data_IF_613432754598
#
_entry.id   IF_613432754598
#
_cell.length_a   1.000
_cell.length_b   1.000
_cell.length_c   1.000
_cell.angle_alpha   90.00
_cell.angle_beta   90.00
_cell.angle_gamma   90.00
#
_symmetry.space_group_name_H-M   'P 1'
#
loop_
_entity.id
_entity.type
_entity.pdbx_description
1 polymer ?
#
# COMPACT_ATOMS: atom_id res chain seq x y z
N UNK A 1 18.29 26.82 -68.52
CA UNK A 1 17.91 26.97 -66.90
C UNK A 1 16.77 25.64 -66.61
N UNK A 2 17.97 24.44 -65.98
CA UNK A 2 16.86 22.84 -65.90
C UNK A 2 17.17 23.47 -64.27
N UNK A 3 15.27 23.17 -63.72
CA UNK A 3 15.60 23.36 -62.10
C UNK A 3 15.01 22.12 -61.95
N UNK A 4 16.06 21.74 -60.97
CA UNK A 4 15.64 20.45 -60.20
C UNK A 4 14.74 20.69 -59.08
N UNK A 5 13.70 19.59 -59.31
CA UNK A 5 12.90 19.47 -58.29
C UNK A 5 12.97 18.41 -57.24
N UNK A 6 13.71 19.33 -56.09
CA UNK A 6 14.08 18.53 -54.98
C UNK A 6 12.50 18.12 -53.92
N UNK A 7 12.16 16.51 -54.02
CA UNK A 7 10.94 16.02 -53.52
C UNK A 7 11.73 15.22 -52.13
N UNK A 8 10.91 16.51 -50.98
CA UNK A 8 11.89 16.29 -49.74
C UNK A 8 10.35 14.87 -49.16
N UNK A 9 10.92 13.49 -48.97
CA UNK A 9 10.16 12.88 -48.62
C UNK A 9 10.24 12.40 -46.97
N UNK A 10 9.23 13.32 -46.14
CA UNK A 10 8.86 13.30 -45.18
C UNK A 10 8.68 11.43 -44.12
N UNK A 11 9.39 10.44 -43.65
CA UNK A 11 9.52 9.32 -43.32
C UNK A 11 8.75 9.81 -41.66
N UNK A 12 7.60 9.39 -41.73
CA UNK A 12 7.04 9.66 -40.72
C UNK A 12 6.84 7.99 -39.81
N UNK A 13 7.71 8.18 -39.12
CA UNK A 13 8.27 6.67 -38.47
C UNK A 13 7.18 7.12 -37.00
N UNK A 14 6.02 6.28 -37.03
CA UNK A 14 4.90 6.12 -35.84
C UNK A 14 5.97 5.53 -35.20
N UNK A 15 6.51 5.96 -33.90
CA UNK A 15 6.78 4.99 -32.95
C UNK A 15 5.77 4.88 -32.44
N UNK A 16 5.18 3.22 -32.51
CA UNK A 16 4.36 2.90 -31.69
C UNK A 16 5.18 3.07 -30.35
N UNK A 17 4.33 3.47 -28.96
CA UNK A 17 5.19 3.27 -28.20
C UNK A 17 5.24 1.69 -27.53
N UNK A 18 5.94 1.34 -26.83
CA UNK A 18 6.06 -0.01 -26.87
C UNK A 18 5.63 0.09 -25.01
N UNK A 19 4.77 -1.19 -24.74
CA UNK A 19 3.78 -1.34 -24.00
C UNK A 19 4.59 -2.06 -22.84
N UNK A 20 4.33 -1.65 -21.51
CA UNK A 20 4.69 -2.47 -20.62
C UNK A 20 3.64 -3.67 -20.02
N UNK A 21 4.49 -4.76 -20.53
CA UNK A 21 3.42 -6.03 -20.25
C UNK A 21 3.72 -6.47 -18.74
N UNK A 22 2.27 -7.00 -18.22
CA UNK A 22 2.17 -7.19 -16.71
C UNK A 22 1.50 -8.43 -17.02
N UNK A 23 1.86 -9.43 -16.44
CA UNK A 23 0.98 -10.78 -15.87
C UNK A 23 1.06 -11.29 -14.35
N UNK A 24 -0.60 -10.99 -14.29
CA UNK A 24 -1.02 -10.93 -12.83
C UNK A 24 -0.97 -12.56 -12.80
N UNK A 25 -0.19 -13.44 -12.20
CA UNK A 25 -0.32 -14.93 -11.32
C UNK A 25 -1.19 -14.79 -10.05
N UNK A 26 -2.27 -15.03 -9.71
CA UNK A 26 -2.94 -14.63 -8.29
C UNK A 26 -4.32 -15.31 -8.32
N UNK A 27 -5.22 -14.92 -7.68
CA UNK A 27 -6.65 -15.45 -7.25
C UNK A 27 -7.80 -14.53 -7.02
N UNK A 28 -8.61 -14.60 -6.44
CA UNK A 28 -9.66 -13.22 -6.09
C UNK A 28 -9.40 -12.19 -5.83
N UNK A 29 -8.11 -11.88 -5.17
CA UNK A 29 -7.38 -10.57 -4.30
C UNK A 29 -7.28 -9.99 -5.81
N UNK A 30 -7.09 -10.62 -6.96
CA UNK A 30 -6.42 -9.89 -8.50
C UNK A 30 -7.64 -9.74 -9.15
N UNK A 31 -8.59 -10.82 -9.29
CA UNK A 31 -9.77 -10.19 -10.40
C UNK A 31 -11.07 -10.50 -10.26
N UNK A 32 -11.21 -9.83 -8.22
CA UNK A 32 -12.07 -9.14 -8.30
C UNK A 32 -12.34 -7.51 -8.27
N UNK A 33 -13.22 -7.12 -9.45
CA UNK A 33 -13.28 -5.36 -9.75
C UNK A 33 -12.47 -5.25 -10.47
N UNK A 34 -11.63 -6.51 -11.22
CA UNK A 34 -10.32 -6.56 -12.24
C UNK A 34 -9.75 -5.56 -12.19
N UNK A 35 -8.59 -6.07 -11.11
CA UNK A 35 -7.56 -5.10 -10.70
C UNK A 35 -6.42 -4.65 -12.22
N UNK A 36 -6.39 -5.62 -12.68
CA UNK A 36 -4.92 -5.80 -13.81
C UNK A 36 -5.96 -4.48 -14.46
N UNK A 37 -7.18 -4.65 -15.34
CA UNK A 37 -7.50 -3.56 -16.15
C UNK A 37 -7.66 -1.74 -15.28
N UNK A 38 -8.47 -2.03 -13.95
CA UNK A 38 -7.75 -1.24 -13.06
C UNK A 38 -6.80 -0.27 -13.21
N UNK A 39 -5.74 -1.40 -12.74
CA UNK A 39 -4.10 -0.84 -13.13
C UNK A 39 -3.86 -0.03 -14.48
N UNK A 40 -4.22 -0.65 -15.61
CA UNK A 40 -4.00 -0.42 -16.64
C UNK A 40 -4.94 1.14 -16.80
N UNK A 41 -6.38 1.23 -16.73
CA UNK A 41 -7.02 2.53 -16.90
C UNK A 41 -5.69 3.55 -16.12
N UNK A 42 -5.67 3.55 -14.99
CA UNK A 42 -4.99 4.17 -13.98
C UNK A 42 -3.33 4.35 -14.80
N UNK A 43 -2.72 3.37 -15.65
CA UNK A 43 -1.81 3.70 -15.92
C UNK A 43 -1.63 4.62 -16.99
N UNK A 44 -2.36 4.65 -17.76
CA UNK A 44 -3.07 5.61 -19.47
C UNK A 44 -2.79 6.94 -18.72
N UNK A 45 -3.66 7.36 -17.55
CA UNK A 45 -3.72 8.86 -17.24
C UNK A 45 -2.14 9.20 -16.99
N UNK A 46 -1.65 8.47 -16.07
CA UNK A 46 0.11 8.49 -16.16
C UNK A 46 0.58 8.72 -17.08
N UNK A 47 0.31 8.54 -18.51
CA UNK A 47 0.73 8.55 -19.97
C UNK A 47 1.37 6.95 -20.05
N UNK A 48 1.63 5.70 -19.26
CA UNK A 48 1.95 4.96 -19.66
C UNK A 48 1.08 3.81 -21.01
N UNK A 49 1.57 3.18 -21.21
CA UNK A 49 0.87 1.92 -22.68
C UNK A 49 1.34 0.73 -21.81
N UNK A 50 -0.44 -0.20 -21.03
CA UNK A 50 0.41 -1.33 -20.31
C UNK A 50 -0.69 -2.29 -20.82
N UNK A 51 -0.07 -3.25 -21.16
CA UNK A 51 -1.08 -4.68 -22.10
C UNK A 51 -1.23 -5.60 -20.30
N UNK A 52 -2.43 -6.09 -19.85
CA UNK A 52 -2.24 -6.22 -18.44
C UNK A 52 -3.23 -7.48 -18.82
N UNK A 53 -2.89 -9.06 -18.30
CA UNK A 53 -3.40 -10.51 -18.58
C UNK A 53 -3.47 -10.73 -16.83
N UNK A 54 -4.05 -11.74 -16.75
CA UNK A 54 -4.31 -12.38 -15.54
C UNK A 54 -4.58 -13.78 -15.42
N UNK A 55 -4.12 -14.72 -14.60
CA UNK A 55 -4.15 -15.88 -14.56
C UNK A 55 -4.59 -15.95 -13.31
N UNK A 56 -5.77 -15.99 -12.81
CA UNK A 56 -6.46 -15.86 -11.27
C UNK A 56 -7.62 -16.37 -10.76
N UNK A 57 -7.61 -18.30 -10.71
CA UNK A 57 -8.28 -18.72 -10.16
C UNK A 57 -8.68 -18.38 -8.77
N UNK A 58 -10.17 -18.57 -8.50
CA UNK A 58 -10.36 -17.98 -6.90
C UNK A 58 -9.77 -19.14 -5.93
N UNK A 59 -8.80 -18.29 -4.88
CA UNK A 59 -8.82 -19.26 -3.56
C UNK A 59 -7.15 -19.87 -4.02
N UNK A 60 -6.52 -19.69 -5.02
CA UNK A 60 -5.79 -20.72 -5.71
C UNK A 60 -4.14 -19.97 -5.00
N UNK A 61 -3.52 -20.44 -4.20
CA UNK A 61 -1.78 -20.36 -3.88
C UNK A 61 -0.84 -20.52 -5.14
N UNK A 62 0.42 -20.31 -4.60
CA UNK A 62 1.34 -20.26 -5.74
C UNK A 62 1.73 -21.28 -6.21
N UNK A 63 1.62 -22.48 -4.97
CA UNK A 63 1.88 -23.94 -5.39
C UNK A 63 0.64 -24.39 -6.44
N UNK A 64 -0.48 -24.29 -5.97
CA UNK A 64 -1.41 -24.37 -7.41
C UNK A 64 -1.26 -23.59 -8.68
N UNK A 65 -0.86 -22.49 -9.01
CA UNK A 65 -0.51 -22.13 -9.95
C UNK A 65 1.04 -22.73 -10.56
N UNK A 66 2.25 -23.34 -9.92
CA UNK A 66 3.34 -24.16 -9.77
C UNK A 66 2.88 -25.00 -11.10
N UNK A 67 1.74 -25.81 -10.40
CA UNK A 67 1.20 -26.83 -10.48
C UNK A 67 0.19 -27.11 -11.99
N UNK A 68 -0.41 -25.76 -12.33
CA UNK A 68 -1.35 -25.02 -13.51
C UNK A 68 -1.22 -24.85 -14.72
N UNK A 69 -0.86 -25.96 -15.63
CA UNK A 69 -0.75 -25.63 -16.84
C UNK A 69 -0.94 -24.24 -17.69
N UNK A 70 -2.19 -23.61 -18.03
CA UNK A 70 -2.22 -22.18 -17.87
C UNK A 70 -1.83 -21.12 -17.45
N UNK A 71 -0.99 -20.95 -15.90
CA UNK A 71 -0.43 -20.06 -15.69
C UNK A 71 0.97 -20.47 -15.98
N UNK A 72 1.50 -21.99 -16.39
CA UNK A 72 2.97 -21.92 -16.66
C UNK A 72 3.29 -21.39 -17.90
N UNK A 73 1.59 -21.50 -19.08
CA UNK A 73 1.87 -21.59 -20.52
C UNK A 73 1.96 -20.08 -20.74
N UNK A 74 1.10 -19.15 -19.63
CA UNK A 74 0.84 -17.69 -19.63
C UNK A 74 2.58 -17.18 -19.32
N UNK A 75 2.92 -17.34 -18.26
CA UNK A 75 4.60 -17.26 -17.99
C UNK A 75 5.39 -17.49 -19.23
N UNK A 76 5.25 -18.61 -20.28
CA UNK A 76 6.44 -19.00 -20.70
C UNK A 76 6.33 -18.17 -22.02
N UNK A 77 5.21 -17.48 -22.21
CA UNK A 77 4.87 -16.92 -23.65
C UNK A 77 5.69 -15.65 -23.95
N UNK A 78 6.87 -15.62 -22.64
CA UNK A 78 8.41 -14.49 -22.76
C UNK A 78 8.13 -13.41 -23.44
N UNK A 79 7.07 -12.56 -22.94
CA UNK A 79 6.49 -11.33 -23.17
C UNK A 79 6.56 -10.29 -21.96
N UNK A 80 6.74 -10.88 -20.98
CA UNK A 80 6.40 -9.69 -19.62
C UNK A 80 7.35 -8.58 -19.30
N UNK A 81 7.17 -7.54 -18.92
CA UNK A 81 8.43 -6.62 -18.65
C UNK A 81 7.99 -6.99 -16.79
N UNK A 82 6.82 -7.91 -16.22
CA UNK A 82 6.62 -7.77 -14.93
C UNK A 82 5.46 -8.74 -14.95
N UNK A 83 5.89 -9.69 -13.97
CA UNK A 83 5.08 -11.09 -13.33
C UNK A 83 5.05 -11.20 -12.21
N UNK A 84 3.69 -10.80 -11.43
CA UNK A 84 3.14 -10.03 -10.51
C UNK A 84 2.72 -11.42 -9.52
N UNK A 85 3.31 -11.91 -8.70
CA UNK A 85 3.22 -13.15 -7.44
C UNK A 85 1.99 -12.88 -6.18
N UNK A 86 0.78 -13.12 -6.51
CA UNK A 86 0.47 -13.30 -5.48
C UNK A 86 -0.39 -14.91 -4.74
N UNK A 87 0.09 -15.20 -3.69
CA UNK A 87 0.18 -16.14 -2.54
C UNK A 87 -1.74 -15.97 -1.97
N UNK A 88 -2.35 -17.05 -1.49
CA UNK A 88 -3.62 -17.30 -1.01
C UNK A 88 -3.32 -16.10 0.56
N UNK A 89 -4.79 -15.19 0.68
CA UNK A 89 -4.63 -14.42 2.06
C UNK A 89 -4.34 -14.99 3.14
N UNK A 90 -4.10 -16.23 3.18
CA UNK A 90 -3.55 -17.18 5.00
C UNK A 90 -2.58 -17.59 4.85
N UNK A 91 -2.07 -18.22 3.69
CA UNK A 91 -0.52 -19.20 3.79
C UNK A 91 0.02 -18.39 3.73
N UNK A 92 0.22 -17.03 3.79
CA UNK A 92 1.76 -16.54 4.20
C UNK A 92 1.89 -16.01 5.61
N UNK A 93 0.49 -16.15 6.73
CA UNK A 93 0.05 -15.92 7.95
C UNK A 93 0.74 -17.71 8.89
N UNK A 94 0.36 -18.59 8.20
CA UNK A 94 0.12 -20.07 8.49
C UNK A 94 2.02 -20.34 8.51
N UNK A 95 2.45 -20.78 9.24
CA UNK A 95 3.78 -20.83 9.31
C UNK A 95 4.45 -22.18 8.51
N UNK A 96 3.83 -23.22 9.03
CA UNK A 96 3.76 -24.08 8.25
C UNK A 96 3.57 -24.40 6.65
N UNK A 97 2.70 -23.90 6.34
CA UNK A 97 2.37 -23.30 4.70
C UNK A 97 3.17 -22.29 3.93
N UNK A 98 3.72 -21.52 4.84
CA UNK A 98 4.34 -20.52 4.37
C UNK A 98 6.18 -20.98 3.91
N UNK A 99 6.38 -21.60 4.86
CA UNK A 99 7.76 -22.64 4.60
C UNK A 99 7.54 -23.77 3.81
N UNK A 100 6.19 -24.62 4.41
CA UNK A 100 6.59 -25.68 2.79
C UNK A 100 5.73 -25.76 1.49
N UNK A 101 5.02 -24.57 1.34
CA UNK A 101 4.21 -23.95 0.08
C UNK A 101 4.61 -23.16 -0.41
N UNK A 102 4.45 -21.64 -0.18
CA UNK A 102 4.72 -20.62 -0.43
C UNK A 102 5.91 -20.40 -0.82
N UNK A 103 7.09 -20.15 -0.23
CA UNK A 103 8.53 -19.86 -0.31
C UNK A 103 9.19 -20.72 -1.30
N UNK A 104 8.71 -21.97 -1.33
CA UNK A 104 9.44 -23.29 -2.10
C UNK A 104 8.78 -22.91 -3.73
N UNK A 105 7.40 -22.51 -4.01
CA UNK A 105 6.58 -22.37 -4.64
C UNK A 105 6.86 -20.96 -5.40
N UNK A 106 7.01 -19.60 -4.66
CA UNK A 106 7.48 -18.36 -5.36
C UNK A 106 9.42 -19.10 -5.77
N UNK A 107 9.97 -19.38 -5.26
CA UNK A 107 11.43 -19.86 -5.67
C UNK A 107 11.55 -20.35 -7.25
N UNK A 108 10.61 -21.10 -7.47
CA UNK A 108 10.52 -22.23 -8.51
C UNK A 108 9.56 -20.95 -9.88
N UNK A 109 8.63 -20.51 -9.46
CA UNK A 109 7.63 -19.89 -10.11
C UNK A 109 8.85 -18.75 -10.58
N UNK A 110 9.74 -17.99 -9.58
CA UNK A 110 10.20 -16.83 -10.30
C UNK A 110 11.73 -17.24 -10.98
N UNK A 111 12.05 -18.60 -10.68
CA UNK A 111 12.93 -18.95 -11.36
C UNK A 111 12.47 -19.71 -12.98
N UNK A 112 11.23 -19.95 -13.30
CA UNK A 112 10.27 -19.88 -14.96
C UNK A 112 10.42 -18.66 -15.73
N UNK A 113 9.95 -17.64 -14.39
CA UNK A 113 9.71 -16.44 -15.06
C UNK A 113 11.12 -15.79 -15.30
N UNK A 114 11.98 -15.84 -14.65
CA UNK A 114 13.86 -15.39 -15.23
C UNK A 114 14.21 -16.06 -16.38
N UNK A 115 14.20 -17.81 -16.21
CA UNK A 115 13.72 -19.01 -17.56
C UNK A 115 13.58 -18.02 -19.18
N UNK A 116 12.32 -17.70 -18.69
CA UNK A 116 11.24 -17.59 -20.49
C UNK A 116 11.71 -15.82 -20.20
N UNK A 117 10.82 -15.25 -19.34
CA UNK A 117 11.51 -14.17 -19.65
C UNK A 117 12.44 -13.16 -19.02
N UNK A 118 13.61 -13.22 -19.82
CA UNK A 118 15.06 -12.17 -19.35
C UNK A 118 15.03 -10.94 -19.19
N UNK A 119 15.05 -10.16 -18.01
CA UNK A 119 14.60 -9.07 -17.85
C UNK A 119 13.58 -8.68 -17.59
N UNK A 120 12.55 -9.26 -17.06
CA UNK A 120 11.72 -9.46 -16.30
C UNK A 120 11.77 -9.11 -14.74
N UNK A 121 10.84 -8.58 -14.48
CA UNK A 121 10.78 -7.79 -13.05
C UNK A 121 9.42 -9.01 -12.80
N UNK A 122 10.01 -10.04 -11.25
CA UNK A 122 9.32 -10.77 -10.66
C UNK A 122 8.35 -9.63 -9.50
N UNK A 123 7.50 -9.59 -9.27
CA UNK A 123 6.70 -8.46 -8.13
C UNK A 123 5.86 -9.21 -7.33
N UNK A 124 6.40 -9.19 -6.02
CA UNK A 124 5.56 -9.97 -4.78
C UNK A 124 4.31 -8.83 -4.67
N UNK A 125 2.92 -9.29 -4.55
CA UNK A 125 1.69 -8.31 -4.34
C UNK A 125 1.80 -8.68 -2.63
N UNK A 126 1.81 -8.43 -1.71
CA UNK A 126 1.52 -7.87 -0.47
C UNK A 126 0.28 -7.65 0.03
N UNK A 127 -0.43 -8.33 -0.05
CA UNK A 127 -1.90 -8.50 0.33
C UNK A 127 -2.00 -7.70 1.63
N UNK A 128 -3.93 -8.00 1.80
CA UNK A 128 -3.46 -7.37 3.24
C UNK A 128 -4.43 -8.00 4.24
N UNK A 129 -4.40 -8.15 5.51
CA UNK A 129 -4.96 -8.62 7.04
C UNK A 129 -6.68 -8.69 6.00
N UNK A 130 -7.49 -9.38 6.85
CA UNK A 130 -8.71 -9.47 7.56
C UNK A 130 -9.51 -7.98 7.87
N UNK A 131 -10.07 -8.16 8.03
CA UNK A 131 -11.04 -6.75 8.93
C UNK A 131 -10.24 -6.52 9.99
N UNK A 132 -11.10 -7.50 10.98
CA UNK A 132 -11.04 -7.69 12.13
C UNK A 132 -9.89 -8.30 13.04
N UNK A 133 -8.99 -9.08 11.75
CA UNK A 133 -7.80 -10.23 12.09
C UNK A 133 -8.01 -11.71 12.23
N UNK A 134 -7.90 -12.34 13.50
CA UNK A 134 -8.41 -13.43 13.84
C UNK A 134 -7.77 -14.27 13.40
N UNK A 135 -8.09 -16.19 13.92
CA UNK A 135 -7.14 -17.54 13.56
C UNK A 135 -7.36 -17.72 12.28
N UNK A 136 -6.48 -18.21 11.32
CA UNK A 136 -6.69 -18.76 10.27
C UNK A 136 -6.18 -20.18 10.43
N UNK A 137 -6.62 -21.36 9.83
CA UNK A 137 -6.40 -22.89 9.81
C UNK A 137 -6.53 -22.90 8.81
N UNK A 138 -5.98 -23.91 8.26
CA UNK A 138 -5.85 -24.77 6.73
C UNK A 138 -5.52 -26.22 7.45
N UNK A 139 -6.37 -27.35 7.31
CA UNK A 139 -6.14 -28.56 7.79
C UNK A 139 -5.88 -28.59 9.56
N UNK A 140 -4.59 -29.03 9.68
CA UNK A 140 -4.04 -28.89 11.34
C UNK A 140 -3.28 -28.11 11.27
N UNK A 141 -2.66 -27.00 10.87
CA UNK A 141 -2.36 -25.82 10.49
C UNK A 141 -2.98 -24.83 10.68
N UNK A 142 -2.71 -24.06 12.14
CA UNK A 142 -3.22 -22.82 12.10
C UNK A 142 -2.13 -21.44 12.77
N UNK A 143 -2.56 -20.53 11.91
CA UNK A 143 -1.98 -19.00 12.39
C UNK A 143 -2.00 -18.90 14.06
N UNK A 144 -1.50 -17.92 14.85
CA UNK A 144 -1.57 -17.48 15.63
C UNK A 144 -3.33 -16.51 15.53
N UNK A 145 -3.47 -16.14 16.77
CA UNK A 145 -4.42 -15.29 16.74
C UNK A 145 -4.29 -14.02 16.72
N UNK A 146 -4.47 -13.55 15.74
CA UNK A 146 -4.35 -12.22 15.61
C UNK A 146 -5.50 -11.14 16.30
N UNK A 147 -5.32 -10.62 16.71
CA UNK A 147 -6.35 -9.71 17.67
C UNK A 147 -7.12 -8.55 16.90
N UNK A 148 -6.26 -8.21 16.08
CA UNK A 148 -6.23 -7.13 15.30
C UNK A 148 -6.06 -7.34 13.37
N UNK A 149 -6.46 -6.26 12.54
CA UNK A 149 -5.89 -6.48 11.81
C UNK A 149 -3.88 -5.57 11.47
N UNK A 150 -3.94 -5.07 12.22
CA UNK A 150 -2.83 -4.75 12.21
C UNK A 150 -1.47 -5.47 12.92
N UNK A 151 -2.22 -6.67 13.52
CA UNK A 151 -1.39 -7.72 13.78
C UNK A 151 -1.10 -9.03 12.87
N UNK A 152 -2.08 -9.19 12.05
CA UNK A 152 -2.13 -10.02 11.17
C UNK A 152 -1.43 -9.02 9.45
N UNK A 153 -1.47 -7.65 9.80
CA UNK A 153 -0.61 -7.12 8.51
C UNK A 153 0.44 -6.91 8.55
N UNK A 154 1.18 -7.03 10.27
CA UNK A 154 2.64 -7.10 10.35
C UNK A 154 3.30 -8.88 9.70
N UNK A 155 2.71 -9.77 10.36
CA UNK A 155 2.80 -10.68 9.47
C UNK A 155 2.77 -11.08 8.18
N UNK A 156 1.93 -10.93 7.39
CA UNK A 156 1.61 -10.93 5.66
C UNK A 156 2.92 -9.83 5.58
N UNK A 157 3.43 -8.81 6.22
CA UNK A 157 5.00 -7.91 5.54
C UNK A 157 5.77 -8.40 6.19
N UNK A 158 6.00 -9.31 6.75
CA UNK A 158 7.42 -9.68 7.32
C UNK A 158 7.76 -11.09 6.57
N UNK A 159 6.63 -12.08 6.09
CA UNK A 159 6.53 -12.79 4.90
C UNK A 159 6.91 -12.50 3.64
N UNK A 160 6.43 -11.81 2.72
CA UNK A 160 6.17 -11.06 1.76
C UNK A 160 7.63 -10.38 1.58
N UNK A 161 7.95 -9.69 2.67
CA UNK A 161 9.07 -9.01 2.63
C UNK A 161 10.49 -9.79 2.52
N UNK A 162 10.51 -10.99 3.71
CA UNK A 162 11.17 -12.48 3.56
C UNK A 162 11.74 -12.87 1.93
N UNK A 163 10.69 -13.48 0.93
CA UNK A 163 10.54 -13.82 0.24
C UNK A 163 11.26 -12.91 -0.77
N UNK A 164 10.78 -11.58 -1.12
CA UNK A 164 11.55 -10.57 -1.77
C UNK A 164 12.29 -10.37 -1.29
N UNK A 165 13.18 -10.43 -0.81
CA UNK A 165 14.71 -10.32 -0.60
C UNK A 165 15.28 -11.22 -1.07
N UNK A 166 15.02 -12.23 -0.17
CA UNK A 166 15.50 -13.64 -0.76
C UNK A 166 15.49 -13.68 -2.25
N UNK A 167 14.95 -13.42 -3.35
CA UNK A 167 14.58 -13.38 -4.82
C UNK A 167 15.31 -12.34 -5.30
N UNK A 168 15.30 -11.12 -4.65
CA UNK A 168 15.63 -9.64 -5.15
C UNK A 168 14.69 -9.03 -5.99
N UNK A 169 13.31 -9.71 -5.63
CA UNK A 169 12.28 -9.29 -6.34
C UNK A 169 11.80 -7.97 -6.13
N UNK A 170 10.79 -7.07 -6.46
CA UNK A 170 10.32 -5.82 -6.37
C UNK A 170 8.87 -6.41 -5.50
N UNK A 171 8.85 -5.66 -4.27
CA UNK A 171 7.18 -6.07 -3.35
C UNK A 171 6.32 -4.89 -3.87
N UNK A 172 5.27 -5.09 -4.52
CA UNK A 172 4.27 -4.39 -3.91
C UNK A 172 3.63 -3.99 -2.80
N UNK A 173 3.46 -2.84 -2.21
CA UNK A 173 3.50 -2.85 -0.42
C UNK A 173 1.29 -2.82 -0.35
N UNK A 174 0.60 -3.15 -1.03
CA UNK A 174 -0.45 -2.61 -1.06
C UNK A 174 -1.22 -3.14 0.44
N UNK A 175 -0.98 -4.42 0.94
CA UNK A 175 -1.52 -4.23 2.16
C UNK A 175 -0.82 -3.21 3.38
N UNK A 176 0.21 -2.81 2.91
CA UNK A 176 0.83 -1.35 3.86
C UNK A 176 0.07 -0.16 3.60
N UNK A 177 -0.21 -0.30 1.71
CA UNK A 177 -1.24 1.26 1.84
C UNK A 177 -2.64 1.01 2.64
N UNK A 178 -3.66 0.02 2.48
CA UNK A 178 -4.30 0.15 3.39
C UNK A 178 -4.67 -0.01 4.70
N UNK A 179 -3.09 -0.76 5.29
CA UNK A 179 -2.70 0.15 6.78
C UNK A 179 -2.76 1.39 6.52
N UNK A 180 -2.27 2.04 5.75
CA UNK A 180 -2.09 3.41 5.55
C UNK A 180 -3.52 4.35 5.89
N UNK A 181 -4.71 4.07 4.93
CA UNK A 181 -5.57 4.55 4.63
C UNK A 181 -6.60 4.11 5.63
N UNK A 182 -6.18 3.23 6.50
CA UNK A 182 -7.34 2.93 7.66
C UNK A 182 -6.58 3.48 8.97
N UNK A 183 -5.47 4.04 8.79
CA UNK A 183 -4.94 4.75 9.73
C UNK A 183 -5.04 6.34 9.95
N UNK A 184 -5.33 6.56 8.39
CA UNK A 184 -5.49 8.25 8.69
C UNK A 184 -7.13 8.87 8.65
N UNK A 185 -7.76 7.25 7.64
CA UNK A 185 -9.63 7.33 7.61
C UNK A 185 -9.79 6.11 8.29
N UNK A 186 -10.18 6.00 9.66
CA UNK A 186 -11.02 4.63 9.61
C UNK A 186 -12.55 4.32 9.26
N UNK A 187 -13.02 5.51 9.13
CA UNK A 187 -14.10 5.31 7.94
C UNK A 187 -13.95 4.76 6.21
N UNK A 188 -13.11 4.43 5.95
CA UNK A 188 -12.81 4.19 4.82
C UNK A 188 -13.09 2.25 4.79
N UNK A 189 -14.07 2.23 3.76
CA UNK A 189 -14.41 0.70 3.76
C UNK A 189 -13.95 -0.19 2.35
N UNK A 190 -12.98 -0.11 3.17
CA UNK A 190 -11.94 -1.24 2.31
C UNK A 190 -11.86 -2.76 1.67
N UNK A 191 -12.52 -3.54 2.50
CA UNK A 191 -13.22 -4.97 2.48
C UNK A 191 -14.92 -4.87 2.31
N UNK A 192 -14.71 -5.93 1.37
CA UNK A 192 -16.08 -6.00 1.42
C UNK A 192 -16.96 -6.84 2.44
N UNK A 193 -18.40 -7.47 2.62
CA UNK A 193 -19.39 -8.18 3.79
C UNK A 193 -18.64 -9.50 4.47
N UNK A 194 -17.33 -9.74 3.64
CA UNK A 194 -17.18 -11.06 4.00
C UNK A 194 -15.42 -11.02 5.27
N UNK A 195 -15.00 -9.27 5.19
CA UNK A 195 -14.52 -8.93 5.83
C UNK A 195 -13.21 -9.66 5.08
N UNK A 196 -12.84 -9.80 3.84
CA UNK A 196 -11.65 -10.26 3.39
C UNK A 196 -11.51 -9.66 1.57
N UNK A 197 -12.69 -9.62 0.77
CA UNK A 197 -12.07 -9.12 -0.28
C UNK A 197 -12.25 -7.83 -0.55
N UNK A 198 -11.29 -7.04 -1.56
CA UNK A 198 -11.63 -5.83 -1.61
C UNK A 198 -13.01 -5.31 -1.94
N UNK A 199 -13.50 -3.81 -1.68
CA UNK A 199 -14.36 -3.35 -2.44
C UNK A 199 -13.57 -2.67 -3.76
N UNK A 200 -14.66 -1.88 -3.87
CA UNK A 200 -13.87 -0.96 -5.10
C UNK A 200 -12.77 -0.21 -4.35
N UNK A 201 -12.95 0.64 -3.29
CA UNK A 201 -12.22 1.45 -2.85
C UNK A 201 -10.93 0.99 -2.66
N UNK A 202 -10.82 -0.85 -1.90
CA UNK A 202 -9.89 -1.17 -2.28
C UNK A 202 -9.03 -1.62 -3.24
N UNK A 203 -9.54 -2.20 -4.08
CA UNK A 203 -9.17 -2.27 -5.69
C UNK A 203 -8.37 -1.44 -5.96
N UNK A 204 -8.83 0.02 -5.82
CA UNK A 204 -8.44 1.06 -6.54
C UNK A 204 -7.20 1.98 -6.04
N UNK A 205 -7.25 1.87 -4.05
CA UNK A 205 -6.02 1.89 -4.21
C UNK A 205 -5.14 0.43 -4.28
N UNK A 206 -5.36 -0.14 -4.20
CA UNK A 206 -4.20 -1.50 -4.84
C UNK A 206 -3.44 -1.35 -5.96
N UNK A 207 -4.31 -0.46 -6.91
CA UNK A 207 -3.86 -0.18 -8.46
C UNK A 207 -2.91 1.01 -8.02
N UNK A 208 -3.26 1.97 -7.29
CA UNK A 208 -2.66 3.07 -6.91
C UNK A 208 -1.33 2.67 -6.81
N UNK A 209 -1.10 1.38 -6.21
CA UNK A 209 0.01 1.11 -5.54
C UNK A 209 1.15 0.30 -6.75
N UNK A 210 0.31 -0.61 -7.28
CA UNK A 210 0.77 -0.95 -8.19
C UNK A 210 1.75 0.20 -9.50
N UNK A 211 0.77 1.16 -9.90
CA UNK A 211 1.39 2.09 -10.64
C UNK A 211 2.64 2.95 -9.89
N UNK A 212 2.47 3.18 -8.53
CA UNK A 212 3.33 3.69 -8.34
C UNK A 212 4.78 2.91 -7.97
N UNK A 213 4.82 1.72 -7.89
CA UNK A 213 5.57 0.81 -7.59
C UNK A 213 6.59 0.18 -8.78
N UNK A 214 5.67 0.06 -10.07
CA UNK A 214 6.35 -0.57 -11.40
C UNK A 214 6.57 0.77 -12.06
N UNK A 215 6.17 1.77 -12.09
CA UNK A 215 6.62 2.78 -13.05
C UNK A 215 7.77 3.82 -11.80
N UNK A 216 7.68 4.17 -10.51
CA UNK A 216 8.19 4.62 -9.59
C UNK A 216 7.78 6.36 -9.83
N UNK A 217 6.33 6.59 -10.09
CA UNK A 217 5.73 7.25 -10.14
C UNK A 217 4.68 7.65 -9.34
N UNK A 218 4.34 9.37 -8.78
CA UNK A 218 2.98 9.55 -8.25
C UNK A 218 1.77 9.21 -9.01
N UNK A 219 1.17 8.52 -8.21
CA UNK A 219 -0.29 8.66 -9.02
C UNK A 219 -1.50 9.93 -8.69
N UNK A 220 -0.66 10.55 -7.57
CA UNK A 220 -1.52 12.03 -7.11
C UNK A 220 -1.94 12.95 -8.50
N UNK A 221 -2.75 13.13 -8.37
CA UNK A 221 -3.74 14.00 -9.42
C UNK A 221 -4.47 13.53 -10.61
N UNK A 222 -4.38 11.69 -10.97
CA UNK A 222 -4.93 11.36 -12.17
C UNK A 222 -6.52 11.44 -11.84
N UNK A 223 -6.61 11.55 -13.30
CA UNK A 223 -8.18 11.66 -13.63
C UNK A 223 -9.12 10.23 -13.22
N UNK A 224 -8.25 9.02 -13.72
CA UNK A 224 -8.87 8.03 -13.69
C UNK A 224 -8.53 7.50 -12.08
N UNK A 225 -10.51 7.42 -11.27
CA UNK A 225 -10.87 7.68 -10.41
C UNK A 225 -11.30 6.44 -9.70
N UNK A 226 -11.65 5.43 -10.79
CA UNK A 226 -12.18 3.90 -10.43
C UNK A 226 -13.49 3.89 -10.34
N UNK A 227 -14.29 5.00 -10.84
CA UNK A 227 -16.08 4.92 -10.09
C UNK A 227 -16.02 5.86 -9.02
N UNK A 228 -14.74 5.85 -7.98
CA UNK A 228 -14.93 6.50 -6.43
C UNK A 228 -15.20 8.27 -6.77
N UNK A 229 -15.41 8.90 -5.73
CA UNK A 229 -15.69 10.46 -5.92
C UNK A 229 -14.49 11.12 -5.81
N UNK A 230 -14.19 12.08 -6.21
CA UNK A 230 -12.91 12.15 -7.13
C UNK A 230 -12.27 12.44 -5.61
N UNK A 231 -12.04 13.32 -4.46
CA UNK A 231 -11.76 13.11 -2.95
C UNK A 231 -11.28 12.29 -2.19
N UNK A 232 -12.03 11.29 -2.66
CA UNK A 232 -11.51 9.69 -2.06
C UNK A 232 -10.79 9.10 -2.91
N UNK A 233 -10.99 9.07 -4.25
CA UNK A 233 -9.35 8.45 -5.36
C UNK A 233 -8.41 9.16 -5.00
N UNK A 234 -8.28 10.74 -4.67
CA UNK A 234 -7.29 11.38 -4.42
C UNK A 234 -6.45 11.16 -3.16
N UNK A 235 -7.58 10.83 -2.44
CA UNK A 235 -7.30 10.20 -1.03
C UNK A 235 -6.66 8.97 -1.04
N UNK A 236 -7.25 8.04 -1.61
CA UNK A 236 -5.91 6.84 -2.02
C UNK A 236 -4.75 6.94 -2.76
N UNK A 237 -5.02 8.20 -4.01
CA UNK A 237 -3.15 8.03 -4.65
C UNK A 237 -2.21 8.47 -3.48
N UNK A 238 -3.28 9.84 -3.15
CA UNK A 238 -1.83 10.09 -1.43
C UNK A 238 -1.85 8.62 -0.59
N UNK A 239 -2.30 8.12 -0.26
CA UNK A 239 -2.03 6.88 0.49
C UNK A 239 -0.98 5.91 -0.05
N UNK A 240 -1.02 5.72 -1.75
CA UNK A 240 0.01 4.58 -2.10
C UNK A 240 1.12 5.33 -2.56
N UNK A 241 0.68 6.92 -2.88
CA UNK A 241 2.53 7.79 -3.12
C UNK A 241 2.86 7.78 -1.67
N UNK A 242 2.18 7.82 -0.46
CA UNK A 242 2.64 7.90 0.84
C UNK A 242 3.50 6.71 1.47
N UNK A 243 2.76 5.36 0.73
CA UNK A 243 3.20 4.00 0.88
C UNK A 243 4.39 3.46 0.22
N UNK A 244 4.77 3.89 -0.73
CA UNK A 244 5.82 3.80 -2.23
C UNK A 244 6.97 4.25 -1.91
N UNK A 245 6.35 5.64 -1.75
CA UNK A 245 7.22 6.73 -2.65
C UNK A 245 8.20 7.31 -1.32
N UNK A 246 8.04 7.08 -0.29
CA UNK A 246 9.36 7.54 0.76
C UNK A 246 10.45 5.63 1.34
N UNK A 247 11.16 6.42 0.94
CA UNK A 247 12.28 5.72 1.49
C UNK A 247 12.04 5.81 3.04
N UNK A 248 11.40 5.31 3.26
CA UNK A 248 11.02 5.38 5.23
C UNK A 248 11.69 3.84 5.32
N UNK A 249 12.35 3.72 5.74
CA UNK A 249 12.93 3.53 7.50
C UNK A 249 11.94 2.64 8.42
N UNK A 250 11.25 2.15 7.79
CA UNK A 250 10.49 1.40 8.59
C UNK A 250 10.52 0.26 9.00
N UNK A 251 12.03 -0.03 9.30
CA UNK A 251 13.07 -0.93 9.72
C UNK A 251 13.83 -0.46 11.04
N UNK A 252 14.33 1.11 10.67
CA UNK A 252 14.53 1.83 12.12
C UNK A 252 13.79 2.72 13.33
N UNK A 253 14.03 2.70 13.96
CA UNK A 253 13.56 3.30 15.18
C UNK A 253 13.68 5.12 14.45
N UNK A 254 12.67 5.78 14.91
CA UNK A 254 12.30 6.93 14.29
C UNK A 254 13.76 7.85 14.71
N UNK A 255 14.75 7.99 13.53
CA UNK A 255 15.94 9.06 14.54
C UNK A 255 15.58 10.22 15.71
N UNK A 256 14.50 10.51 15.15
CA UNK A 256 14.24 11.80 15.88
C UNK A 256 12.96 12.51 16.97
N UNK A 257 12.78 12.79 17.97
CA UNK A 257 11.46 12.97 18.35
C UNK A 257 11.19 14.26 18.13
N UNK A 258 9.91 14.04 17.41
CA UNK A 258 9.07 15.44 16.37
C UNK A 258 7.83 15.10 16.32
N UNK A 259 7.60 16.39 16.41
CA UNK A 259 5.97 16.76 16.63
C UNK A 259 5.27 17.17 15.12
N UNK A 260 4.60 16.55 14.89
CA UNK A 260 3.69 17.05 13.12
C UNK A 260 3.11 17.73 13.83
N UNK A 261 2.81 18.78 12.11
CA UNK A 261 1.33 19.79 12.40
C UNK A 261 0.06 18.53 12.07
N UNK A 262 -0.94 18.72 12.62
CA UNK A 262 -1.90 17.94 12.87
C UNK A 262 -2.73 18.49 11.73
N UNK A 263 -3.03 17.18 11.46
CA UNK A 263 -4.18 17.44 9.77
C UNK A 263 -5.47 17.01 10.08
N UNK A 264 -7.07 17.32 9.72
CA UNK A 264 -6.64 18.33 9.13
C UNK A 264 -6.49 20.13 10.14
N UNK A 265 -6.13 20.75 9.51
CA UNK A 265 -5.89 22.12 10.15
C UNK A 265 -5.85 23.09 9.56
N UNK A 266 -7.10 24.25 9.86
CA UNK A 266 -8.00 23.82 10.83
C UNK A 266 -9.15 22.76 10.49
N UNK A 267 -9.43 22.41 11.67
CA UNK A 267 -10.43 21.24 11.59
C UNK A 267 -11.53 21.76 12.21
N UNK A 268 -13.16 20.88 11.67
CA UNK A 268 -13.96 20.87 12.49
C UNK A 268 -14.30 19.46 12.83
N UNK A 269 -15.30 18.98 13.84
CA UNK A 269 -15.20 17.63 14.39
C UNK A 269 -13.57 17.34 15.10
N UNK A 270 -12.88 16.88 14.20
CA UNK A 270 -12.14 16.00 14.71
C UNK A 270 -10.27 16.08 13.83
N UNK A 271 -9.38 15.33 14.29
CA UNK A 271 -8.19 15.87 13.95
C UNK A 271 -7.16 14.52 13.89
N UNK A 272 -6.12 14.51 13.41
CA UNK A 272 -5.11 13.87 13.94
C UNK A 272 -3.96 14.40 14.60
N UNK A 273 -3.06 14.03 15.59
CA UNK A 273 -1.72 14.85 15.82
C UNK A 273 -0.94 13.80 16.38
N UNK A 274 -0.20 13.65 15.14
CA UNK A 274 1.11 12.55 14.73
C UNK A 274 2.63 12.77 15.73
N UNK A 275 2.93 12.12 16.24
CA UNK A 275 4.42 12.26 16.73
C UNK A 275 5.37 11.13 16.43
N UNK A 276 6.62 11.17 16.63
CA UNK A 276 7.90 10.23 16.69
C UNK A 276 8.56 10.43 17.65
N UNK A 277 8.86 9.21 18.27
CA UNK A 277 9.44 9.14 19.60
C UNK A 277 11.33 7.88 19.08
N UNK A 278 12.29 8.41 19.13
CA UNK A 278 13.67 7.86 19.02
C UNK A 278 14.17 6.93 20.12
N UNK A 279 13.54 6.98 21.74
CA UNK A 279 13.82 6.04 22.20
C UNK A 279 12.43 5.80 23.44
N UNK A 280 12.54 4.75 24.34
CA UNK A 280 11.69 4.51 24.86
C UNK A 280 11.40 5.89 26.10
N UNK A 281 10.54 6.35 26.45
CA UNK A 281 10.12 7.62 27.33
C UNK A 281 8.92 7.74 28.00
N UNK A 282 8.75 8.26 29.03
CA UNK A 282 7.76 8.81 29.03
C UNK A 282 7.16 9.93 28.75
N UNK A 283 5.70 9.93 27.67
CA UNK A 283 5.59 11.03 26.79
C UNK A 283 4.26 11.54 27.36
N UNK A 284 4.70 12.83 26.86
CA UNK A 284 2.79 13.58 27.13
C UNK A 284 2.36 14.30 26.06
N UNK A 285 1.27 14.10 25.60
CA UNK A 285 0.79 15.17 24.83
C UNK A 285 -0.64 15.75 25.15
N UNK A 286 -0.22 16.88 25.34
CA UNK A 286 -1.33 18.31 26.01
C UNK A 286 -2.09 18.67 25.29
N UNK A 287 -3.33 19.44 25.25
CA UNK A 287 -4.03 20.76 24.65
C UNK A 287 -4.00 22.17 25.56
N UNK A 288 -3.62 22.95 24.76
CA UNK A 288 -3.57 24.24 25.42
C UNK A 288 -4.81 25.25 24.89
N UNK A 289 -5.22 26.49 25.56
CA UNK A 289 -6.04 27.65 25.01
C UNK A 289 -4.90 28.93 25.23
N UNK A 290 -4.45 29.60 24.38
CA UNK A 290 -4.21 31.08 24.24
C UNK A 290 -3.72 31.60 25.57
N UNK A 291 -4.04 31.42 26.60
CA UNK A 291 -3.89 31.11 28.09
C UNK A 291 -2.63 30.54 28.75
N UNK A 292 -2.83 29.46 27.98
CA UNK A 292 -1.90 28.42 28.50
C UNK A 292 -2.18 27.31 29.11
N UNK A 293 -3.44 27.74 29.63
CA UNK A 293 -4.07 26.52 30.58
C UNK A 293 -4.44 25.35 29.34
N UNK A 294 -4.27 24.22 30.37
CA UNK A 294 -4.36 22.90 30.12
C UNK A 294 -6.05 22.53 30.03
N UNK A 295 -6.45 22.08 28.71
CA UNK A 295 -7.75 21.95 28.18
C UNK A 295 -7.87 20.38 28.28
N UNK A 296 -6.77 19.64 27.78
CA UNK A 296 -6.73 18.12 27.58
C UNK A 296 -5.47 17.23 27.65
N UNK A 297 -5.62 16.15 28.43
CA UNK A 297 -4.28 15.41 28.41
C UNK A 297 -4.59 14.49 27.25
N UNK A 298 -4.06 14.44 25.95
CA UNK A 298 -4.64 13.27 25.24
C UNK A 298 -3.65 11.61 25.20
N UNK A 299 -2.67 11.98 25.94
CA UNK A 299 -1.98 10.98 26.15
C UNK A 299 -0.87 11.25 27.47
N UNK A 300 -0.69 10.44 28.48
CA UNK A 300 0.47 10.48 29.76
C UNK A 300 1.08 9.08 29.97
N UNK A 301 1.98 8.31 28.87
CA UNK A 301 2.34 7.01 28.88
C UNK A 301 3.93 6.84 28.92
N UNK A 302 4.75 5.76 29.35
CA UNK A 302 5.61 5.36 28.75
C UNK A 302 5.16 4.73 27.35
N UNK A 303 6.11 5.21 26.74
CA UNK A 303 5.98 4.68 24.91
C UNK A 303 7.47 4.12 24.42
N UNK A 304 7.53 3.25 23.82
CA UNK A 304 8.48 2.47 22.76
C UNK A 304 8.91 3.27 22.19
N UNK A 305 10.03 3.16 21.14
CA UNK A 305 10.41 4.38 19.95
C UNK A 305 9.19 3.88 18.75
N UNK A 306 9.16 4.84 18.02
CA UNK A 306 7.86 4.53 17.31
C UNK A 306 7.18 6.09 16.77
N UNK A 307 5.93 5.73 15.79
CA UNK A 307 5.67 6.51 14.94
C UNK A 307 4.50 6.58 15.40
N UNK A 308 3.63 7.58 16.51
CA UNK A 308 2.67 7.79 16.69
C UNK A 308 1.33 8.55 16.39
N UNK A 309 -0.34 8.37 16.49
CA UNK A 309 -0.87 8.75 15.96
C UNK A 309 -2.18 8.80 16.77
N UNK A 310 -2.51 10.37 17.51
CA UNK A 310 -3.36 10.84 18.37
C UNK A 310 -4.52 11.30 17.76
N UNK A 311 -6.14 10.65 17.33
CA UNK A 311 -7.01 11.52 17.30
C UNK A 311 -7.28 11.87 18.10
N UNK A 312 -7.86 13.55 18.02
CA UNK A 312 -8.29 14.61 18.84
C UNK A 312 -9.59 15.21 17.98
N UNK A 313 -10.24 15.04 19.36
CA UNK A 313 -12.19 15.99 19.08
C UNK A 313 -12.55 16.91 19.47
N UNK A 314 -13.01 17.71 18.93
CA UNK A 314 -13.58 19.05 19.25
C UNK A 314 -14.93 19.27 19.96
N UNK A 315 -15.45 18.17 20.22
CA UNK A 315 -17.15 18.34 20.51
C UNK A 315 -17.32 19.03 21.72
N UNK A 316 -16.38 19.80 22.89
CA UNK A 316 -16.79 20.52 23.83
C UNK A 316 -15.71 21.56 23.95
N UNK A 317 -15.43 21.75 22.78
CA UNK A 317 -14.26 23.10 22.86
C UNK A 317 -14.83 23.94 21.61
N UNK A 318 -15.10 25.32 22.00
CA UNK A 318 -15.01 26.23 21.05
C UNK A 318 -14.28 26.27 19.99
N UNK A 319 -14.61 26.89 19.00
CA UNK A 319 -13.80 27.46 17.89
C UNK A 319 -12.66 28.58 18.14
N UNK A 320 -11.65 28.26 17.65
CA UNK A 320 -10.40 29.39 18.00
C UNK A 320 -9.11 28.38 17.90
N UNK A 321 -8.19 29.46 18.18
CA UNK A 321 -6.61 29.16 18.18
C UNK A 321 -6.03 28.16 19.55
N UNK A 322 -5.60 27.06 19.26
CA UNK A 322 -4.99 26.20 20.55
C UNK A 322 -3.74 25.85 20.07
N UNK A 323 -2.89 25.65 21.30
CA UNK A 323 -1.69 24.75 20.76
C UNK A 323 -1.90 23.35 21.71
N UNK A 324 -0.59 22.52 20.91
CA UNK A 324 -0.46 20.96 21.54
C UNK A 324 0.81 20.79 21.89
N UNK A 325 1.35 20.62 22.95
CA UNK A 325 2.52 19.88 23.47
C UNK A 325 2.58 18.84 24.34
N UNK A 326 4.10 18.37 23.15
CA UNK A 326 4.46 16.95 23.46
C UNK A 326 5.53 17.54 24.20
N UNK A 327 5.52 16.45 25.53
CA UNK A 327 6.77 16.40 26.41
C UNK A 327 7.32 14.80 26.31
N UNK A 328 8.58 14.38 26.95
CA UNK A 328 9.31 13.79 27.08
C UNK A 328 10.33 14.19 28.16
N UNK A 329 10.93 13.50 29.05
CA UNK A 329 11.76 13.80 29.58
C UNK A 329 12.93 14.85 29.70
N UNK A 330 12.95 15.07 28.25
CA UNK A 330 14.26 15.89 27.85
C UNK A 330 13.80 16.53 26.31
N UNK A 331 12.59 16.68 26.32
CA UNK A 331 12.18 17.53 25.02
C UNK A 331 10.79 18.10 25.41
N UNK A 332 10.73 19.21 24.64
CA UNK A 332 9.16 20.28 24.90
C UNK A 332 8.97 20.34 23.26
N UNK A 333 7.72 20.11 22.59
CA UNK A 333 7.92 20.73 21.20
C UNK A 333 6.44 21.26 21.42
N UNK A 334 6.13 22.23 20.86
CA UNK A 334 4.50 22.70 20.46
C UNK A 334 4.52 23.05 19.46
N UNK A 335 3.13 22.62 18.78
CA UNK A 335 2.64 23.53 17.70
C UNK A 335 0.79 24.00 17.66
N UNK A 336 0.57 24.74 16.99
CA UNK A 336 -0.36 25.32 17.37
C UNK A 336 -1.93 24.71 16.14
N UNK A 337 -2.70 24.49 16.54
CA UNK A 337 -4.04 24.02 16.06
C UNK A 337 -5.27 25.17 16.00
N UNK A 338 -6.05 24.81 15.01
CA UNK A 338 -6.86 26.19 14.58
C UNK A 338 -8.49 25.13 14.98
N UNK A 339 -9.40 25.44 15.63
CA UNK A 339 -10.58 24.99 15.61
C UNK A 339 -11.88 25.85 14.80
N UNK A 340 -12.46 24.94 13.50
CA UNK A 340 -13.47 25.96 13.27
C UNK A 340 -14.87 25.12 13.42
N UNK A 341 -16.38 25.64 13.53
CA UNK A 341 -17.08 24.89 13.95
C UNK A 341 -17.93 25.02 12.74
#
# INVERSE_FOLDING_TARGET
MKRLLLILIFFSSSVFADSTNVLFIGNSYTFVNDLPVMFKNLAATGGKNVHAEMEAPGGYTLENHLNRISSIDAIKRGIWDYVVLQEQSQTPVIEYLRYNSMYPSAEKLDSIIKEFNPGAVTVFYMTWGRKNGGQQCIDTSCSPVFTSYFHMQDSLKSSYTKISNILGALLSPAGEAWRTARLIRPDVNLWDMDESHPTLEGSYLTACVFFAKIFNQSPIGFFYNGGLPDTLALFYQQCAWQTVGVKNNISSSPDKFELFQNYPNPFNGSTIIKFSIPKSSLVSLKIYNILGQEISTLINENLSPGIYSIPFSNHLIPSGVYFYKLNSNSYSLIKKLVIIK
#
